data_IF_047841913219
#
_entry.id   IF_047841913219
#
_cell.length_a   1.000
_cell.length_b   1.000
_cell.length_c   1.000
_cell.angle_alpha   90.00
_cell.angle_beta   90.00
_cell.angle_gamma   90.00
#
_symmetry.space_group_name_H-M   'P 1'
#
loop_
_entity.id
_entity.type
_entity.pdbx_description
1 polymer ?
#
# COMPACT_ATOMS: atom_id res chain seq x y z
N UNK A 1 13.64 -16.54 -19.12
CA UNK A 1 14.52 -17.09 -18.14
C UNK A 1 14.10 -18.53 -17.93
N UNK A 2 15.27 -19.26 -17.58
CA UNK A 2 15.02 -20.75 -17.63
C UNK A 2 15.34 -21.05 -16.24
N UNK A 3 14.56 -21.93 -15.90
CA UNK A 3 14.70 -22.88 -14.51
C UNK A 3 14.98 -24.45 -14.38
N UNK A 4 15.67 -24.42 -13.41
CA UNK A 4 15.86 -26.25 -13.46
C UNK A 4 14.54 -27.23 -13.25
N UNK A 5 13.59 -26.94 -13.38
CA UNK A 5 12.44 -27.64 -13.00
C UNK A 5 11.48 -26.66 -14.04
N UNK A 6 10.66 -28.24 -14.24
CA UNK A 6 9.26 -27.52 -15.48
C UNK A 6 8.37 -26.99 -14.63
N UNK A 7 8.06 -25.63 -15.26
CA UNK A 7 7.08 -24.64 -14.80
C UNK A 7 5.91 -24.90 -15.30
N UNK A 8 5.68 -25.68 -16.37
CA UNK A 8 4.65 -25.86 -17.50
C UNK A 8 3.48 -26.32 -16.06
N UNK A 9 3.54 -27.45 -14.91
CA UNK A 9 2.31 -27.53 -14.25
C UNK A 9 1.95 -26.14 -13.83
N UNK A 10 2.24 -25.40 -13.45
CA UNK A 10 2.50 -23.87 -12.80
C UNK A 10 1.38 -22.87 -13.85
N UNK A 11 1.93 -23.03 -14.83
CA UNK A 11 1.35 -21.69 -15.79
C UNK A 11 0.39 -22.41 -16.54
N UNK A 12 -1.18 -22.12 -15.82
CA UNK A 12 -2.06 -22.68 -17.10
C UNK A 12 -2.61 -22.04 -17.80
N UNK A 13 -1.49 -20.42 -18.02
CA UNK A 13 -1.88 -19.30 -18.89
C UNK A 13 -0.57 -18.64 -19.14
N UNK A 14 -0.90 -17.96 -20.32
CA UNK A 14 0.60 -17.05 -20.66
C UNK A 14 1.06 -16.18 -19.65
N UNK A 15 -0.02 -15.41 -18.76
CA UNK A 15 0.24 -14.56 -17.87
C UNK A 15 -0.96 -14.91 -16.83
N UNK A 16 -0.18 -15.35 -15.74
CA UNK A 16 -0.44 -15.72 -14.44
C UNK A 16 -0.33 -14.80 -12.95
N UNK A 17 -1.79 -14.44 -12.15
CA UNK A 17 -1.31 -13.93 -11.06
C UNK A 17 -0.85 -14.34 -10.13
N UNK A 18 -0.41 -13.92 -9.25
CA UNK A 18 -0.23 -14.36 -8.05
C UNK A 18 -0.10 -13.43 -6.80
N UNK A 19 -0.86 -13.88 -5.62
CA UNK A 19 -0.85 -12.79 -4.44
C UNK A 19 0.07 -13.52 -3.75
N UNK A 20 0.22 -13.30 -1.91
CA UNK A 20 0.91 -13.31 -1.11
C UNK A 20 1.11 -14.92 -0.26
N UNK A 21 0.10 -15.33 -1.19
CA UNK A 21 -0.12 -16.97 -1.41
C UNK A 21 1.34 -18.29 -1.88
N UNK A 22 2.04 -16.98 -2.71
CA UNK A 22 2.82 -17.11 -3.73
C UNK A 22 2.21 -18.97 -4.80
N UNK A 23 1.24 -19.03 -4.52
CA UNK A 23 0.84 -19.82 -5.53
C UNK A 23 -0.16 -19.15 -6.74
N UNK A 24 -0.01 -19.16 -7.89
CA UNK A 24 -0.77 -19.06 -8.92
C UNK A 24 -2.35 -18.73 -8.69
N UNK A 25 -3.05 -17.63 -8.82
CA UNK A 25 -4.79 -17.83 -8.73
C UNK A 25 -5.05 -18.78 -9.62
N UNK A 26 -6.04 -19.75 -8.85
CA UNK A 26 -6.61 -20.76 -9.70
C UNK A 26 -5.93 -21.98 -9.38
N UNK A 27 -4.57 -22.08 -9.10
CA UNK A 27 -3.87 -23.26 -8.64
C UNK A 27 -4.31 -24.68 -7.50
N UNK A 28 -4.39 -25.41 -7.85
CA UNK A 28 -5.28 -26.20 -7.06
C UNK A 28 -4.24 -27.68 -6.87
N UNK A 29 -4.03 -27.56 -6.09
CA UNK A 29 -2.76 -28.24 -5.40
C UNK A 29 -3.61 -30.07 -4.69
N UNK A 30 -2.60 -31.07 -5.67
CA UNK A 30 -3.43 -32.42 -5.13
C UNK A 30 -3.29 -32.86 -3.84
N UNK A 31 -1.84 -32.44 -3.35
CA UNK A 31 -1.35 -32.45 -2.00
C UNK A 31 -0.42 -31.23 -1.37
N UNK A 32 -0.49 -31.43 -0.27
CA UNK A 32 0.11 -30.42 0.47
C UNK A 32 1.46 -30.15 0.29
N UNK A 33 2.22 -31.28 0.05
CA UNK A 33 3.59 -31.72 -1.00
C UNK A 33 3.75 -30.52 -2.12
N UNK A 34 2.66 -31.19 -3.14
CA UNK A 34 2.68 -30.35 -3.95
C UNK A 34 2.35 -28.70 -4.05
N UNK A 35 1.84 -28.69 -2.98
CA UNK A 35 1.45 -27.15 -2.43
C UNK A 35 2.85 -26.53 -2.23
N UNK A 36 3.52 -26.96 -1.03
CA UNK A 36 4.88 -26.63 -0.97
C UNK A 36 6.02 -26.94 -1.78
N UNK A 37 6.38 -27.77 -2.85
CA UNK A 37 6.70 -27.28 -4.15
C UNK A 37 6.46 -26.14 -5.21
N UNK A 38 5.54 -26.41 -4.98
CA UNK A 38 4.66 -24.97 -5.90
C UNK A 38 5.47 -23.74 -5.52
N UNK A 39 5.32 -23.56 -4.24
CA UNK A 39 5.48 -22.44 -3.58
C UNK A 39 7.18 -22.11 -3.64
N UNK A 40 7.85 -23.10 -3.36
CA UNK A 40 9.40 -23.12 -2.97
C UNK A 40 9.55 -22.60 -4.73
N UNK A 41 8.84 -23.47 -5.76
CA UNK A 41 9.05 -22.79 -7.14
C UNK A 41 9.07 -21.89 -7.63
N UNK A 42 7.98 -21.31 -7.22
CA UNK A 42 7.41 -19.44 -7.42
C UNK A 42 8.10 -18.42 -6.72
N UNK A 43 8.72 -18.80 -5.28
CA UNK A 43 9.50 -18.33 -4.74
C UNK A 43 10.77 -18.28 -5.19
N UNK A 44 11.52 -19.04 -6.10
CA UNK A 44 12.43 -19.06 -6.98
C UNK A 44 12.23 -18.13 -8.02
N UNK A 45 11.26 -18.14 -8.73
CA UNK A 45 11.22 -17.34 -9.73
C UNK A 45 11.08 -15.78 -9.69
N UNK A 46 10.07 -15.72 -8.41
CA UNK A 46 9.90 -14.23 -7.80
C UNK A 46 11.67 -13.76 -7.24
N UNK A 47 12.07 -14.26 -7.16
CA UNK A 47 13.39 -13.25 -6.99
C UNK A 47 14.93 -13.64 -7.93
N UNK A 48 14.01 -14.85 -8.47
CA UNK A 48 15.94 -14.62 -9.93
C UNK A 48 14.97 -13.32 -10.57
N UNK A 49 13.61 -13.22 -10.95
CA UNK A 49 13.33 -12.16 -11.86
C UNK A 49 12.99 -10.83 -11.67
N UNK A 50 13.13 -11.01 -9.66
CA UNK A 50 13.17 -9.49 -8.65
C UNK A 50 14.82 -8.77 -8.77
N UNK A 51 15.62 -9.94 -8.77
CA UNK A 51 16.74 -9.67 -8.96
C UNK A 51 17.27 -8.97 -10.14
N UNK A 52 16.64 -9.43 -11.28
CA UNK A 52 17.06 -8.60 -12.73
C UNK A 52 16.42 -7.45 -12.71
N UNK A 53 14.92 -7.95 -12.50
CA UNK A 53 14.75 -6.21 -12.34
C UNK A 53 15.41 -4.62 -11.71
N UNK A 54 15.83 -5.43 -10.48
CA UNK A 54 16.62 -4.29 -9.28
C UNK A 54 18.02 -3.89 -10.35
N UNK A 55 18.75 -4.91 -11.46
CA UNK A 55 20.02 -4.95 -11.98
C UNK A 55 19.40 -4.01 -13.11
N UNK A 56 18.51 -4.08 -13.72
CA UNK A 56 17.90 -3.28 -14.87
C UNK A 56 17.71 -2.19 -14.70
N UNK A 57 17.32 -1.47 -13.34
CA UNK A 57 17.00 -0.13 -12.80
C UNK A 57 18.11 0.10 -11.92
N UNK A 58 19.01 -0.43 -11.50
CA UNK A 58 20.55 -0.05 -11.49
C UNK A 58 20.11 0.25 -9.62
N UNK A 59 19.52 -0.59 -9.17
CA UNK A 59 19.18 -0.41 -7.65
C UNK A 59 19.80 -1.71 -6.95
N UNK A 60 20.25 -1.45 -5.70
CA UNK A 60 20.83 -1.91 -5.13
C UNK A 60 20.90 -3.04 -4.24
N UNK A 61 19.31 -3.46 -4.02
CA UNK A 61 18.56 -4.20 -3.72
C UNK A 61 17.36 -4.33 -4.24
N UNK A 62 17.22 -5.71 -4.58
CA UNK A 62 15.23 -5.78 -5.33
C UNK A 62 14.10 -5.14 -4.49
N UNK A 63 13.40 -4.71 -4.99
CA UNK A 63 11.83 -4.11 -4.42
C UNK A 63 10.99 -5.41 -4.56
N UNK A 64 11.07 -6.34 -5.39
CA UNK A 64 10.69 -7.48 -5.41
C UNK A 64 11.09 -8.93 -4.96
N UNK A 65 10.37 -9.24 -3.89
CA UNK A 65 10.85 -10.47 -3.58
C UNK A 65 9.53 -11.82 -3.02
N UNK A 66 9.92 -12.80 -2.64
CA UNK A 66 8.84 -13.56 -2.42
C UNK A 66 8.71 -13.47 -1.17
N UNK A 67 9.47 -13.23 -0.22
CA UNK A 67 9.49 -12.50 1.02
C UNK A 67 9.24 -11.02 0.77
N UNK A 68 9.35 -10.08 0.52
CA UNK A 68 8.59 -8.94 0.25
C UNK A 68 6.76 -9.16 -0.30
N UNK A 69 6.44 -9.89 -1.53
CA UNK A 69 4.98 -10.36 -1.71
C UNK A 69 4.48 -10.66 -0.66
N UNK A 70 4.92 -11.88 0.19
CA UNK A 70 3.61 -12.56 1.37
C UNK A 70 3.57 -11.84 2.53
N UNK A 71 4.30 -10.73 2.57
CA UNK A 71 4.59 -9.79 3.71
C UNK A 71 3.34 -8.60 3.03
N UNK A 72 2.80 -8.58 2.07
CA UNK A 72 2.33 -7.02 1.28
C UNK A 72 0.66 -7.67 0.96
N UNK A 73 -0.72 -6.80 0.84
CA UNK A 73 -1.36 -7.09 -0.25
C UNK A 73 -0.80 -7.06 -1.83
N UNK A 74 0.04 -7.21 -2.16
CA UNK A 74 0.60 -6.58 -3.65
C UNK A 74 0.18 -7.85 -4.31
N UNK A 75 -0.29 -8.08 -5.68
CA UNK A 75 -0.01 -9.10 -6.87
C UNK A 75 0.69 -8.57 -7.79
N UNK A 76 0.89 -10.00 -8.23
CA UNK A 76 2.29 -10.35 -9.05
C UNK A 76 1.48 -10.76 -10.52
N UNK A 77 1.61 -10.50 -11.66
CA UNK A 77 1.61 -11.02 -12.95
C UNK A 77 2.93 -11.35 -13.39
N UNK A 78 2.91 -12.62 -13.85
CA UNK A 78 4.21 -13.43 -14.21
C UNK A 78 3.64 -13.87 -15.91
N UNK A 79 4.41 -13.32 -16.32
CA UNK A 79 4.57 -14.27 -17.78
C UNK A 79 5.20 -15.27 -18.26
N UNK A 80 4.54 -16.30 -19.05
CA UNK A 80 5.32 -17.55 -19.06
C UNK A 80 5.11 -17.95 -20.52
N UNK A 81 6.40 -18.19 -21.10
CA UNK A 81 5.98 -18.98 -22.51
C UNK A 81 6.43 -20.25 -22.45
N UNK A 82 5.68 -21.11 -22.89
CA UNK A 82 5.52 -22.81 -22.96
C UNK A 82 7.15 -23.10 -24.18
N UNK A 83 7.64 -23.72 -23.82
CA UNK A 83 9.14 -24.44 -24.95
C UNK A 83 9.41 -25.62 -24.86
N UNK A 84 9.57 -26.87 -25.40
CA UNK A 84 9.73 -27.79 -25.12
C UNK A 84 10.50 -28.43 -24.19
N UNK A 85 11.38 -27.22 -23.48
CA UNK A 85 12.07 -27.83 -22.40
C UNK A 85 10.61 -27.09 -20.83
N UNK A 86 11.68 -26.43 -19.90
CA UNK A 86 11.65 -26.36 -18.66
C UNK A 86 10.01 -25.21 -18.86
N UNK A 87 10.17 -24.32 -20.11
CA UNK A 87 9.24 -23.08 -20.28
C UNK A 87 10.41 -22.03 -19.93
N UNK A 88 9.74 -20.63 -20.31
CA UNK A 88 10.55 -19.45 -20.01
C UNK A 88 9.63 -18.56 -19.12
N UNK A 89 9.77 -17.91 -17.87
CA UNK A 89 9.30 -17.19 -17.82
C UNK A 89 10.39 -15.50 -18.46
N UNK A 90 9.02 -14.59 -18.69
CA UNK A 90 9.70 -13.34 -19.36
C UNK A 90 9.57 -11.93 -19.01
N UNK A 91 8.58 -11.86 -18.10
CA UNK A 91 8.33 -10.43 -17.62
C UNK A 91 7.57 -10.82 -16.42
N UNK A 92 7.97 -9.88 -15.30
CA UNK A 92 6.64 -9.42 -14.02
C UNK A 92 6.38 -7.93 -14.15
N UNK A 93 5.18 -8.03 -13.43
CA UNK A 93 4.20 -6.40 -13.25
C UNK A 93 4.13 -7.02 -11.66
N UNK A 94 4.48 -6.20 -11.18
CA UNK A 94 3.60 -6.18 -9.91
C UNK A 94 2.95 -4.56 -9.38
N UNK A 95 1.80 -5.25 -8.57
CA UNK A 95 0.74 -3.81 -8.49
C UNK A 95 0.27 -4.08 -6.88
N UNK A 96 -0.11 -2.97 -6.27
CA UNK A 96 -0.69 -3.22 -4.97
C UNK A 96 -1.06 -1.37 -4.76
N UNK A 97 -2.62 -1.79 -3.89
CA UNK A 97 -2.81 -0.49 -3.49
C UNK A 97 -1.83 -0.04 -2.62
N UNK A 98 -1.74 1.32 -2.31
CA UNK A 98 -1.18 2.10 -1.67
C UNK A 98 -2.14 3.46 -1.58
N UNK A 99 -1.73 4.14 0.18
CA UNK A 99 -2.26 5.53 0.62
C UNK A 99 -1.76 6.18 0.10
N UNK A 100 -1.23 7.14 -0.33
CA UNK A 100 -0.75 8.39 -0.86
C UNK A 100 -0.71 9.56 -0.78
N UNK A 101 -0.39 10.31 -0.04
CA UNK A 101 -0.60 11.26 -0.23
C UNK A 101 0.24 12.92 -1.55
N UNK A 102 -1.03 12.75 -2.40
CA UNK A 102 -0.92 13.24 -3.71
C UNK A 102 -1.60 14.98 -4.17
N UNK A 103 -0.50 15.73 -4.88
CA UNK A 103 -0.98 17.13 -5.15
C UNK A 103 -2.30 16.51 -6.36
N UNK A 104 -3.54 17.45 -6.13
CA UNK A 104 -4.42 17.65 -6.75
C UNK A 104 -3.46 18.52 -8.40
N UNK A 105 -4.78 18.78 -9.49
CA UNK A 105 -4.13 19.79 -10.38
C UNK A 105 -3.90 21.08 -9.52
N UNK A 106 -5.22 21.31 -8.67
CA UNK A 106 -5.52 23.06 -7.48
C UNK A 106 -3.98 23.41 -6.98
N UNK A 107 -3.08 22.02 -6.98
CA UNK A 107 -1.68 21.96 -5.91
C UNK A 107 -2.29 21.50 -4.44
N UNK A 108 -3.53 21.25 -4.14
CA UNK A 108 -4.04 20.51 -2.85
C UNK A 108 -3.39 19.15 -2.67
N UNK A 109 -3.21 19.10 -1.36
CA UNK A 109 -2.60 17.70 -0.75
C UNK A 109 -3.61 17.03 -0.67
N UNK A 110 -3.99 15.92 -1.08
CA UNK A 110 -5.02 14.93 -0.77
C UNK A 110 -4.50 13.63 -0.50
N UNK A 111 -5.05 12.79 0.88
CA UNK A 111 -4.38 11.41 0.77
C UNK A 111 -5.49 10.65 0.38
N UNK A 112 -5.03 9.35 -0.34
CA UNK A 112 -5.88 8.77 -2.34
C UNK A 112 -5.14 7.28 -1.58
N UNK A 113 -6.09 6.29 -1.23
CA UNK A 113 -6.05 5.29 -1.83
C UNK A 113 -6.13 4.68 -3.66
N UNK A 114 -4.64 4.63 -3.70
CA UNK A 114 -5.28 4.09 -5.13
C UNK A 114 -3.85 3.05 -5.56
N UNK A 115 -4.52 2.69 -6.53
CA UNK A 115 -3.79 1.04 -7.39
C UNK A 115 -2.97 1.62 -7.79
N UNK A 116 -1.53 1.21 -7.48
CA UNK A 116 -0.23 1.52 -8.24
C UNK A 116 0.98 0.46 -8.82
N UNK A 117 1.64 0.68 -9.53
CA UNK A 117 2.63 -0.06 -10.59
C UNK A 117 3.37 0.31 -9.76
N UNK A 118 4.11 -0.77 -8.97
CA UNK A 118 5.39 -0.81 -8.45
C UNK A 118 6.86 -1.59 -8.13
N UNK A 119 6.47 -2.73 -10.00
CA UNK A 119 7.80 -3.05 -10.44
C UNK A 119 7.16 -3.98 -11.40
N UNK A 120 8.22 -3.12 -12.90
CA UNK A 120 7.65 -3.75 -13.92
C UNK A 120 9.18 -4.00 -15.20
N UNK A 121 9.39 -5.42 -15.57
CA UNK A 121 10.26 -5.84 -16.03
C UNK A 121 9.78 -6.59 -16.80
N UNK A 122 10.33 -6.80 -18.33
CA UNK A 122 10.78 -7.60 -19.14
C UNK A 122 12.01 -7.92 -19.42
N UNK A 123 12.07 -9.25 -19.53
CA UNK A 123 14.07 -9.51 -20.25
C UNK A 123 14.44 -8.85 -21.26
N UNK A 124 15.63 -8.36 -21.08
CA UNK A 124 16.56 -7.64 -21.76
C UNK A 124 15.79 -8.16 -23.23
N UNK A 125 16.63 -9.38 -23.69
CA UNK A 125 16.62 -10.11 -25.15
C UNK A 125 14.95 -9.90 -25.99
N UNK A 126 14.14 -9.73 -24.90
CA UNK A 126 12.46 -9.90 -25.20
C UNK A 126 11.29 -8.87 -25.13
N UNK A 127 12.21 -7.01 -24.81
CA UNK A 127 11.85 -6.03 -24.69
C UNK A 127 11.86 -5.43 -26.11
N UNK A 128 10.87 -4.59 -25.92
CA UNK A 128 10.19 -4.01 -27.65
C UNK A 128 9.79 -4.74 -28.43
N UNK A 129 9.32 -5.90 -27.83
CA UNK A 129 8.44 -7.06 -28.55
C UNK A 129 7.42 -6.69 -28.69
N UNK A 130 6.84 -6.19 -28.04
CA UNK A 130 5.27 -5.80 -27.31
C UNK A 130 4.55 -6.53 -26.31
N UNK A 131 5.65 -7.38 -25.35
CA UNK A 131 5.45 -8.42 -24.39
C UNK A 131 4.90 -7.47 -23.29
N UNK A 132 5.73 -6.54 -22.87
CA UNK A 132 4.92 -5.15 -22.08
C UNK A 132 3.61 -4.86 -22.04
N UNK A 133 3.36 -4.66 -22.96
CA UNK A 133 1.49 -4.26 -23.60
C UNK A 133 0.72 -4.68 -23.06
N UNK A 134 1.10 -6.29 -23.80
CA UNK A 134 0.74 -7.88 -23.52
C UNK A 134 0.14 -7.91 -22.08
N UNK A 135 1.33 -7.82 -21.33
CA UNK A 135 1.31 -8.14 -19.55
C UNK A 135 0.34 -6.84 -18.95
N UNK A 136 0.56 -5.72 -19.29
CA UNK A 136 0.26 -4.31 -18.79
C UNK A 136 -1.49 -4.93 -18.99
N UNK A 137 -1.50 -4.47 -20.82
CA UNK A 137 -3.35 -4.32 -20.73
C UNK A 137 -4.43 -6.20 -20.30
N UNK A 138 -3.32 -7.03 -19.95
CA UNK A 138 -3.88 -8.30 -18.77
C UNK A 138 -4.06 -7.72 -17.65
N UNK A 139 -3.50 -7.07 -17.17
CA UNK A 139 -3.65 -6.23 -15.83
C UNK A 139 -4.47 -5.14 -15.47
N UNK A 140 -4.84 -4.25 -16.20
CA UNK A 140 -5.46 -3.52 -16.40
C UNK A 140 -7.30 -4.35 -16.75
N UNK A 141 -7.55 -5.29 -17.30
CA UNK A 141 -8.34 -6.66 -17.60
C UNK A 141 -8.72 -7.02 -16.27
N UNK A 142 -7.83 -7.54 -15.74
CA UNK A 142 -8.27 -7.78 -14.52
C UNK A 142 -8.36 -7.71 -13.65
N UNK A 143 -8.29 -6.30 -13.29
CA UNK A 143 -7.93 -5.59 -12.31
C UNK A 143 -9.34 -3.99 -12.34
N UNK A 144 -9.71 -4.26 -13.69
CA UNK A 144 -10.70 -3.37 -13.75
C UNK A 144 -10.62 -2.05 -13.64
N UNK A 145 -9.36 -1.21 -14.32
CA UNK A 145 -8.81 -0.18 -13.97
C UNK A 145 -8.25 0.59 -14.92
N UNK A 146 -8.59 1.74 -15.19
CA UNK A 146 -8.15 2.27 -16.24
C UNK A 146 -6.38 2.80 -16.06
N UNK A 147 -5.83 3.23 -17.23
CA UNK A 147 -4.43 3.89 -16.81
C UNK A 147 -3.91 4.81 -15.98
N UNK A 148 -4.76 5.99 -16.61
CA UNK A 148 -4.73 7.19 -15.93
C UNK A 148 -4.83 7.16 -14.44
N UNK A 149 -5.74 6.20 -13.60
CA UNK A 149 -6.39 5.89 -12.54
C UNK A 149 -4.49 5.14 -11.31
N UNK A 150 -4.12 4.88 -12.13
CA UNK A 150 -2.87 3.92 -11.59
C UNK A 150 -1.98 5.32 -11.25
N UNK A 151 -1.27 4.99 -10.34
CA UNK A 151 0.19 5.94 -9.77
C UNK A 151 1.36 4.86 -10.02
N UNK A 152 2.57 5.31 -10.10
CA UNK A 152 3.51 4.95 -10.87
C UNK A 152 4.61 4.88 -9.77
N UNK A 153 5.08 4.16 -9.07
CA UNK A 153 6.18 3.98 -8.21
C UNK A 153 7.95 4.56 -9.03
N UNK A 154 8.20 5.53 -8.52
CA UNK A 154 9.53 5.47 -9.45
C UNK A 154 10.04 5.27 -11.12
N UNK A 155 8.81 5.70 -12.17
CA UNK A 155 8.75 4.81 -13.23
C UNK A 155 10.47 5.28 -14.06
N UNK A 156 10.69 4.33 -14.54
CA UNK A 156 12.15 4.65 -15.65
C UNK A 156 11.31 5.58 -16.92
N UNK A 157 12.74 5.96 -17.40
CA UNK A 157 12.26 6.76 -18.89
C UNK A 157 11.63 5.27 -19.90
N UNK A 158 11.97 4.71 -19.87
CA UNK A 158 11.35 3.35 -20.49
C UNK A 158 10.10 3.28 -20.52
N UNK A 159 9.47 3.32 -19.05
CA UNK A 159 7.72 2.68 -18.63
C UNK A 159 7.51 4.33 -18.80
N UNK A 160 7.99 5.56 -18.90
CA UNK A 160 7.45 7.09 -19.17
C UNK A 160 6.99 6.60 -20.76
N UNK A 161 8.04 6.50 -21.69
CA UNK A 161 7.60 6.45 -22.98
C UNK A 161 7.09 5.61 -23.66
N UNK A 162 6.57 4.14 -22.76
CA UNK A 162 5.53 3.37 -22.83
C UNK A 162 4.07 3.54 -22.54
N UNK A 163 3.93 4.26 -21.36
CA UNK A 163 2.92 4.64 -20.81
C UNK A 163 2.02 5.91 -21.80
N UNK A 164 3.23 7.04 -22.71
CA UNK A 164 2.51 7.89 -23.46
C UNK A 164 2.16 7.11 -24.60
N UNK A 165 3.21 6.17 -25.30
CA UNK A 165 3.08 5.39 -26.48
C UNK A 165 1.56 4.76 -26.26
N UNK A 166 1.19 4.20 -25.43
CA UNK A 166 0.46 2.75 -25.38
C UNK A 166 -1.15 3.33 -24.62
N UNK A 167 -0.77 4.38 -24.07
CA UNK A 167 -2.51 5.11 -22.78
C UNK A 167 -2.57 6.09 -23.11
N UNK A 168 -1.47 7.36 -23.28
CA UNK A 168 -1.19 8.77 -23.77
C UNK A 168 -1.57 9.06 -22.96
N UNK A 169 -0.29 9.08 -21.88
CA UNK A 169 -0.31 9.18 -20.50
C UNK A 169 1.00 10.06 -20.66
N UNK A 170 0.93 11.48 -21.10
CA UNK A 170 1.68 12.51 -21.10
C UNK A 170 1.94 13.41 -19.74
N UNK A 171 0.56 14.10 -19.80
CA UNK A 171 0.42 14.72 -18.70
C UNK A 171 0.73 14.73 -17.03
N UNK A 172 2.16 14.82 -17.13
CA UNK A 172 2.33 14.17 -15.26
C UNK A 172 1.57 15.40 -14.52
N UNK A 173 1.26 15.28 -13.26
CA UNK A 173 0.79 16.09 -12.07
C UNK A 173 1.94 16.49 -11.04
N UNK A 174 2.42 17.11 -10.95
CA UNK A 174 4.20 17.66 -10.18
C UNK A 174 3.69 16.89 -8.48
N UNK A 175 4.71 15.85 -8.41
CA UNK A 175 4.21 15.23 -6.95
C UNK A 175 5.48 15.65 -5.92
N UNK A 176 5.53 15.71 -4.19
CA UNK A 176 6.95 15.88 -3.87
C UNK A 176 7.00 14.29 -3.71
N UNK A 177 6.81 13.66 -3.68
CA UNK A 177 6.68 11.70 -3.51
C UNK A 177 7.56 11.12 -4.77
N UNK A 178 8.07 10.09 -4.35
CA UNK A 178 8.38 9.57 -5.53
C UNK A 178 7.67 8.65 -6.30
N UNK A 179 6.44 9.14 -6.76
CA UNK A 179 5.29 8.87 -7.53
C UNK A 179 4.77 9.40 -8.36
N UNK A 180 4.42 9.01 -9.34
CA UNK A 180 3.62 10.48 -10.88
C UNK A 180 2.55 9.96 -10.73
N UNK A 181 1.65 10.51 -10.76
CA UNK A 181 0.75 10.36 -11.38
C UNK A 181 -0.01 11.15 -12.76
N UNK A 182 -1.22 11.13 -13.34
CA UNK A 182 -1.58 12.22 -14.53
C UNK A 182 -2.80 12.43 -14.45
N UNK A 183 -2.74 13.57 -15.09
CA UNK A 183 -3.78 14.00 -15.67
C UNK A 183 -5.20 12.80 -15.90
N UNK A 184 -6.32 12.70 -14.96
CA UNK A 184 -7.72 11.56 -15.13
C UNK A 184 -6.94 11.00 -13.46
N UNK A 185 -6.49 10.64 -13.41
CA UNK A 185 -5.92 10.28 -11.86
C UNK A 185 -7.34 10.43 -10.74
N UNK A 186 -7.63 11.90 -10.82
CA UNK A 186 -8.87 12.10 -9.91
C UNK A 186 -10.41 12.33 -10.84
N UNK A 187 -10.35 12.08 -11.63
CA UNK A 187 -11.68 11.81 -12.58
C UNK A 187 -12.71 10.87 -11.72
N UNK A 188 -12.10 10.04 -11.76
CA UNK A 188 -12.77 8.61 -11.68
C UNK A 188 -13.81 8.76 -9.58
N UNK A 189 -13.11 9.86 -9.19
CA UNK A 189 -13.61 10.32 -8.02
C UNK A 189 -14.26 11.47 -7.80
N UNK A 190 -14.30 12.37 -9.02
CA UNK A 190 -16.02 13.19 -8.78
C UNK A 190 -16.71 12.40 -9.39
N UNK A 191 -17.00 10.78 -9.74
CA UNK A 191 -18.37 10.43 -9.93
C UNK A 191 -18.15 9.42 -8.62
N UNK A 192 -17.41 9.00 -7.63
CA UNK A 192 -17.85 8.55 -6.26
C UNK A 192 -17.69 9.01 -5.10
N UNK A 193 -17.68 10.90 -5.62
CA UNK A 193 -17.81 11.49 -4.23
C UNK A 193 -19.01 11.94 -3.51
N UNK A 194 -20.06 11.22 -4.28
CA UNK A 194 -21.69 10.93 -3.69
C UNK A 194 -21.49 9.64 -2.59
N UNK A 195 -20.25 8.82 -2.28
CA UNK A 195 -20.58 7.75 -1.51
C UNK A 195 -19.41 7.58 -0.41
N UNK A 196 -18.93 8.41 -0.34
CA UNK A 196 -17.50 8.27 0.58
C UNK A 196 -17.28 9.57 1.65
N UNK A 197 -18.04 10.56 1.89
CA UNK A 197 -18.37 11.07 2.57
C UNK A 197 -18.48 10.81 4.12
N UNK A 198 -18.44 9.75 4.59
CA UNK A 198 -19.04 8.88 5.85
C UNK A 198 -18.33 9.21 7.01
N UNK A 199 -17.30 9.70 7.07
CA UNK A 199 -16.89 10.39 8.23
C UNK A 199 -15.96 11.88 8.44
N UNK A 200 -17.00 12.80 7.65
CA UNK A 200 -16.93 14.21 8.01
C UNK A 200 -17.21 14.23 9.35
N UNK A 201 -16.45 14.07 10.78
CA UNK A 201 -17.46 14.63 11.99
C UNK A 201 -17.86 15.47 12.09
N UNK A 202 -19.13 15.39 12.65
CA UNK A 202 -19.97 17.05 12.42
C UNK A 202 -19.84 17.14 13.45
N UNK A 203 -19.39 18.13 14.46
CA UNK A 203 -19.43 18.17 15.63
C UNK A 203 -20.75 19.56 15.68
N UNK A 204 -21.93 18.99 16.65
CA UNK A 204 -23.10 19.51 16.94
C UNK A 204 -23.00 20.71 17.87
N UNK A 205 -22.55 22.27 17.78
CA UNK A 205 -22.39 23.33 18.22
C UNK A 205 -24.20 23.33 19.15
N UNK A 206 -24.65 22.23 19.84
CA UNK A 206 -25.88 22.09 20.94
C UNK A 206 -24.99 23.18 22.18
N UNK A 207 -25.83 23.79 22.90
CA UNK A 207 -25.69 24.89 24.04
C UNK A 207 -25.65 23.82 25.20
N UNK A 208 -25.86 22.54 24.89
CA UNK A 208 -25.51 21.64 26.37
C UNK A 208 -24.58 20.86 26.35
N UNK A 209 -23.40 21.35 25.35
CA UNK A 209 -21.74 20.47 25.58
C UNK A 209 -21.25 20.61 26.69
N UNK A 210 -21.45 21.89 27.42
CA UNK A 210 -20.61 21.80 28.50
C UNK A 210 -20.85 21.31 29.90
N UNK A 211 -21.70 20.91 29.80
CA UNK A 211 -22.16 19.52 31.39
C UNK A 211 -22.15 17.88 31.10
N UNK A 212 -22.27 17.61 29.49
CA UNK A 212 -22.48 16.28 29.06
C UNK A 212 -21.13 15.61 28.61
N UNK A 213 -20.48 17.04 28.13
CA UNK A 213 -19.21 16.37 27.20
C UNK A 213 -20.00 16.15 25.36
N UNK A 214 -19.05 16.01 24.19
CA UNK A 214 -19.48 15.83 22.92
C UNK A 214 -20.44 14.57 23.07
N UNK A 215 -21.28 14.40 22.06
CA UNK A 215 -22.26 13.34 22.13
C UNK A 215 -21.41 12.72 20.56
N UNK A 216 -21.11 11.79 20.13
CA UNK A 216 -21.02 11.23 18.83
C UNK A 216 -22.36 10.24 18.56
N UNK A 217 -23.17 11.02 17.76
CA UNK A 217 -24.49 10.41 16.88
C UNK A 217 -23.79 9.57 15.73
N UNK A 218 -24.45 8.20 15.48
CA UNK A 218 -24.14 8.08 13.98
C UNK A 218 -25.46 8.37 13.43
N UNK A 219 -25.36 8.10 12.25
CA UNK A 219 -26.18 8.54 11.28
C UNK A 219 -27.60 7.54 11.29
N UNK A 220 -27.27 6.29 11.58
CA UNK A 220 -28.20 4.89 12.06
C UNK A 220 -29.64 5.58 13.21
N UNK A 221 -29.41 6.80 14.02
CA UNK A 221 -29.95 6.87 14.82
C UNK A 221 -31.23 7.96 15.03
N UNK A 222 -31.47 8.36 14.04
CA UNK A 222 -32.03 9.86 13.54
C UNK A 222 -33.44 9.07 13.34
N UNK A 223 -34.02 8.03 12.64
CA UNK A 223 -34.96 7.57 12.20
C UNK A 223 -35.36 6.87 13.21
N UNK A 224 -35.40 6.83 14.80
CA UNK A 224 -35.94 5.38 15.02
C UNK A 224 -36.73 6.19 16.64
N UNK A 225 -36.37 7.99 16.57
CA UNK A 225 -36.89 8.92 17.68
C UNK A 225 -38.45 9.73 17.41
N UNK A 226 -39.06 8.60 16.83
CA UNK A 226 -40.70 9.52 16.18
C UNK A 226 -41.35 8.47 16.65
N UNK A 227 -41.46 7.56 17.59
CA UNK A 227 -42.45 6.61 17.57
C UNK A 227 -42.64 6.03 18.59
N UNK A 228 -42.64 6.28 20.27
CA UNK A 228 -43.24 5.66 21.50
C UNK A 228 -43.44 6.10 22.66
N UNK A 229 -44.69 5.55 22.80
CA UNK A 229 -46.11 5.70 23.25
C UNK A 229 -45.56 5.33 25.00
N UNK A 230 -45.59 6.25 26.18
CA UNK A 230 -45.36 5.91 27.48
C UNK A 230 -46.16 4.24 27.84
N UNK A 231 -45.05 4.18 28.80
CA UNK A 231 -45.53 2.99 29.36
C UNK A 231 -44.31 3.24 30.71
N UNK A 232 -45.51 2.82 32.08
CA UNK A 232 -44.62 3.24 33.40
C UNK A 232 -43.97 2.20 33.89
N UNK A 233 -42.62 2.32 34.09
CA UNK A 233 -42.19 0.92 34.97
C UNK A 233 -41.51 1.75 36.54
N UNK A 234 -41.81 1.16 37.79
CA UNK A 234 -41.37 1.51 39.05
C UNK A 234 -40.22 1.35 39.43
N UNK A 235 -39.75 2.19 40.39
CA UNK A 235 -37.96 2.30 40.26
C UNK A 235 -37.32 1.40 41.17
N UNK A 236 -36.57 0.73 40.73
CA UNK A 236 -35.58 -0.08 41.95
C UNK A 236 -34.61 1.04 42.69
N UNK A 237 -34.03 0.75 43.66
CA UNK A 237 -33.52 1.17 44.86
C UNK A 237 -31.77 2.30 44.42
N UNK A 238 -31.86 2.71 45.03
CA UNK A 238 -30.47 3.73 44.85
C UNK A 238 -29.09 2.67 45.62
N UNK A 239 -28.02 2.23 45.08
CA UNK A 239 -27.31 1.79 45.81
C UNK A 239 -25.75 2.56 45.49
N UNK A 240 -25.48 3.53 46.70
CA UNK A 240 -24.44 4.47 46.13
C UNK A 240 -23.36 3.92 46.33
N UNK A 241 -22.30 3.97 45.12
CA UNK A 241 -20.96 3.72 45.32
C UNK A 241 -20.44 5.29 45.17
N UNK A 242 -19.00 5.41 45.38
CA UNK A 242 -18.04 6.43 45.25
C UNK A 242 -17.64 6.18 43.90
N UNK A 243 -17.67 7.26 43.40
CA UNK A 243 -17.04 7.40 42.27
C UNK A 243 -15.33 7.30 42.03
N UNK A 244 -14.81 6.31 42.12
CA UNK A 244 -13.07 6.22 41.80
C UNK A 244 -12.87 6.34 40.28
N UNK A 245 -12.51 7.48 39.94
CA UNK A 245 -11.85 8.22 38.13
C UNK A 245 -11.32 7.46 37.61
N UNK A 246 -11.37 6.84 36.52
CA UNK A 246 -10.27 5.82 36.02
C UNK A 246 -8.62 6.68 35.47
N UNK A 247 -8.77 7.52 36.26
CA UNK A 247 -7.19 8.50 35.98
C UNK A 247 -6.27 8.27 37.13
N UNK A 248 -6.31 7.11 38.18
CA UNK A 248 -5.51 7.23 39.35
C UNK A 248 -4.69 6.41 38.69
N UNK A 249 -3.81 5.78 37.81
CA UNK A 249 -2.89 5.02 37.91
C UNK A 249 -1.60 5.60 37.43
N UNK A 250 -0.59 5.29 37.88
CA UNK A 250 0.81 5.78 38.07
C UNK A 250 1.47 5.41 36.66
N UNK A 251 1.89 6.42 36.52
CA UNK A 251 2.75 6.25 35.27
C UNK A 251 4.10 5.93 35.47
N UNK A 252 4.48 5.12 34.86
CA UNK A 252 5.97 4.56 35.11
C UNK A 252 7.37 5.42 34.45
N UNK A 253 7.90 6.06 35.52
CA UNK A 253 9.06 6.68 35.51
C UNK A 253 9.90 6.54 33.91
N UNK A 254 9.92 7.82 32.79
CA UNK A 254 10.82 7.89 31.57
C UNK A 254 12.00 8.27 31.92
N UNK A 255 13.04 7.06 31.23
CA UNK A 255 14.39 7.17 31.56
C UNK A 255 15.06 8.37 31.07
N UNK A 256 14.33 9.79 30.93
CA UNK A 256 15.07 10.92 30.19
C UNK A 256 14.99 12.20 30.79
N UNK A 257 15.02 11.92 32.24
CA UNK A 257 15.24 13.24 33.24
C UNK A 257 16.21 13.30 34.46
N UNK A 258 17.26 12.53 33.50
CA UNK A 258 18.59 11.93 34.55
C UNK A 258 19.80 12.93 33.88
N UNK A 259 19.70 13.60 32.91
CA UNK A 259 20.77 14.50 32.16
C UNK A 259 20.66 15.95 32.35
N UNK A 260 20.48 16.15 33.68
CA UNK A 260 20.12 17.79 33.88
C UNK A 260 21.58 18.14 35.12
N UNK A 261 21.32 17.03 35.94
CA UNK A 261 22.18 17.64 37.22
C UNK A 261 22.98 16.63 37.46
N UNK A 262 24.89 16.58 36.84
CA UNK A 262 25.71 16.14 37.40
C UNK A 262 27.02 16.98 36.77
N UNK A 263 27.13 18.34 37.53
CA UNK A 263 28.49 19.25 37.24
C UNK A 263 29.40 19.27 38.49
N UNK A 264 30.27 18.64 38.89
CA UNK A 264 30.97 19.52 40.09
C UNK A 264 32.18 20.01 39.22
N UNK A 265 32.24 21.71 39.20
CA UNK A 265 33.11 22.34 39.08
C UNK A 265 34.52 22.20 39.67
N UNK A 266 35.32 22.01 38.91
CA UNK A 266 37.08 22.32 39.29
C UNK A 266 37.36 23.25 38.22
N UNK A 267 37.64 24.60 38.90
CA UNK A 267 38.46 25.65 38.05
C UNK A 267 39.86 25.19 38.02
N UNK A 268 40.57 25.21 36.88
CA UNK A 268 42.18 25.70 36.91
C UNK A 268 42.53 27.43 35.51
N UNK A 269 42.67 28.22 36.28
CA UNK A 269 43.24 28.79 35.77
C UNK A 269 45.17 28.23 35.13
N UNK A 270 45.82 28.80 34.52
CA UNK A 270 45.99 29.91 33.64
C UNK A 270 47.00 29.99 32.41
N UNK A 271 47.49 30.35 32.01
CA UNK A 271 47.20 31.22 30.35
C UNK A 271 48.28 30.68 29.89
N UNK A 272 48.33 30.77 28.36
CA UNK A 272 49.27 30.81 27.49
C UNK A 272 49.10 31.71 25.93
N UNK A 273 49.43 32.83 26.08
CA UNK A 273 49.64 34.32 25.33
C UNK A 273 50.19 33.79 24.01
N UNK A 274 49.52 34.42 22.52
CA UNK A 274 50.19 35.15 21.78
C UNK A 274 51.23 34.22 20.48
N UNK A 275 50.34 34.09 19.24
CA UNK A 275 50.93 35.34 18.13
C UNK A 275 52.01 34.62 17.24
N UNK A 276 51.74 35.09 16.25
CA UNK A 276 52.68 34.70 15.01
C UNK A 276 52.77 33.39 14.18
#
# INVERSE_FOLDING_TARGET
MEFRFNMHPLFRARIVRINNSLLPTGFVAQSRRVALDATAQISEIINTIGSMSAQAQGLSVPVTTAQKLRNSDHHIYLMFESNDRNGLVVGILKVGRKSLYVFDPSGETVNVTAPCVLDFYVHESRQRGGLGRELFEHMLREENIQPDELAIDRPSEKLLGFLQKHYGLSKKIPQMNNFVVYEGFFASKAQNSTDIDGRRMHITASPNTNLFGPTFTTTEERRRSTSQTRTNVAPMPIIAQPPVGRYAAKRPTCSMAQIIHNSPTTVSTEPNSNFT
#
